data_IF_866670668415
#
_entry.id   IF_866670668415
#
_cell.length_a   1.000
_cell.length_b   1.000
_cell.length_c   1.000
_cell.angle_alpha   90.00
_cell.angle_beta   90.00
_cell.angle_gamma   90.00
#
_symmetry.space_group_name_H-M   'P 1'
#
loop_
_entity.id
_entity.type
_entity.pdbx_description
1 polymer ?
#
# COMPACT_ATOMS: atom_id res chain seq x y z
N UNK A 1 -31.75 28.39 -18.83
CA UNK A 1 -29.98 28.29 -18.71
C UNK A 1 -30.05 28.88 -17.07
N UNK A 2 -30.52 29.55 -16.16
CA UNK A 2 -30.36 29.87 -14.65
C UNK A 2 -30.41 28.32 -14.01
N UNK A 3 -31.77 27.62 -14.00
CA UNK A 3 -32.00 26.17 -13.13
C UNK A 3 -30.30 25.34 -13.31
N UNK A 4 -29.57 25.10 -14.76
CA UNK A 4 -28.43 24.52 -14.48
C UNK A 4 -27.03 25.09 -13.65
N UNK A 5 -27.08 26.15 -13.53
CA UNK A 5 -25.98 27.02 -12.87
C UNK A 5 -26.49 26.72 -11.03
N UNK A 6 -27.67 26.96 -10.74
CA UNK A 6 -28.22 26.52 -9.43
C UNK A 6 -27.93 25.45 -8.72
N UNK A 7 -27.78 24.80 -9.82
CA UNK A 7 -27.71 23.04 -9.79
C UNK A 7 -25.61 22.99 -9.70
N UNK A 8 -25.31 23.75 -9.96
CA UNK A 8 -23.75 23.46 -10.23
C UNK A 8 -23.52 23.97 -8.78
N UNK A 9 -24.09 25.53 -8.56
CA UNK A 9 -23.55 26.12 -7.23
C UNK A 9 -23.60 25.44 -5.60
N UNK A 10 -25.19 24.06 -6.37
CA UNK A 10 -25.33 23.51 -5.33
C UNK A 10 -24.51 21.92 -5.01
N UNK A 11 -24.01 21.76 -6.26
CA UNK A 11 -22.55 20.43 -6.22
C UNK A 11 -21.49 21.18 -5.90
N UNK A 12 -20.53 22.47 -5.62
CA UNK A 12 -19.50 22.57 -5.18
C UNK A 12 -19.74 22.00 -3.30
N UNK A 13 -18.72 20.76 -3.26
CA UNK A 13 -18.50 20.49 -2.03
C UNK A 13 -18.68 21.64 -1.09
N UNK A 14 -19.33 22.50 -0.06
CA UNK A 14 -19.40 23.20 0.30
C UNK A 14 -17.56 22.79 1.20
N UNK A 15 -16.30 24.05 0.91
CA UNK A 15 -14.75 23.78 1.10
C UNK A 15 -15.21 22.97 2.23
N UNK A 16 -15.63 22.98 3.50
CA UNK A 16 -15.95 22.59 4.74
C UNK A 16 -15.71 20.64 4.51
N UNK A 17 -16.82 20.41 3.39
CA UNK A 17 -16.51 18.97 2.92
C UNK A 17 -15.48 18.48 2.03
N UNK A 18 -15.02 18.94 1.78
CA UNK A 18 -13.40 18.66 1.36
C UNK A 18 -12.12 18.73 2.71
N UNK A 19 -12.39 19.81 3.00
CA UNK A 19 -11.69 19.52 4.87
C UNK A 19 -11.97 18.37 5.39
N UNK A 20 -12.92 18.29 5.59
CA UNK A 20 -13.51 16.58 6.15
C UNK A 20 -12.83 15.51 5.54
N UNK A 21 -13.17 15.06 4.20
CA UNK A 21 -12.44 14.38 3.47
C UNK A 21 -11.25 14.59 3.45
N UNK A 22 -10.35 15.46 3.76
CA UNK A 22 -8.98 15.54 3.52
C UNK A 22 -8.66 15.13 4.93
N UNK A 23 -9.13 15.35 6.02
CA UNK A 23 -8.83 14.24 7.36
C UNK A 23 -9.03 13.16 7.62
N UNK A 24 -9.96 12.72 6.79
CA UNK A 24 -10.21 11.18 6.80
C UNK A 24 -9.42 10.66 6.28
N UNK A 25 -8.61 10.62 5.20
CA UNK A 25 -7.23 10.66 4.09
C UNK A 25 -6.25 10.65 4.86
N UNK A 26 -6.17 11.13 5.89
CA UNK A 26 -4.98 11.47 5.91
C UNK A 26 -5.10 11.13 7.55
N UNK A 27 -6.30 11.11 8.22
CA UNK A 27 -6.38 9.87 9.60
C UNK A 27 -6.16 8.43 9.05
N UNK A 28 -6.38 8.16 7.64
CA UNK A 28 -6.24 6.48 7.02
C UNK A 28 -4.96 6.22 7.17
N UNK A 29 -4.25 7.25 6.11
CA UNK A 29 -3.05 6.92 5.95
C UNK A 29 -2.00 6.73 6.93
N UNK A 30 -2.26 7.49 7.99
CA UNK A 30 -1.62 7.39 9.16
C UNK A 30 -1.75 6.51 10.21
N UNK A 31 -3.34 5.86 9.80
CA UNK A 31 -3.34 4.58 10.91
C UNK A 31 -2.65 3.33 10.25
N UNK A 32 -2.57 3.69 8.91
CA UNK A 32 -2.02 2.34 8.55
C UNK A 32 -0.34 2.05 8.43
N UNK A 33 0.23 3.37 7.74
CA UNK A 33 1.63 3.43 8.56
C UNK A 33 1.84 3.28 9.75
N UNK A 34 1.62 3.77 10.72
CA UNK A 34 1.76 3.42 12.43
C UNK A 34 1.34 1.68 12.44
N UNK A 35 0.08 0.59 11.85
CA UNK A 35 0.08 -0.68 11.66
C UNK A 35 1.38 -1.41 11.16
N UNK A 36 2.03 -0.81 10.03
CA UNK A 36 3.07 -1.32 9.72
C UNK A 36 4.75 -0.83 10.10
N UNK A 37 4.48 0.46 10.32
CA UNK A 37 5.34 1.21 11.15
C UNK A 37 5.96 -0.24 12.74
N UNK A 38 4.27 -0.65 13.29
CA UNK A 38 4.63 -1.20 14.47
C UNK A 38 5.45 -2.91 14.53
N UNK A 39 4.41 -2.96 13.27
CA UNK A 39 4.68 -4.66 13.05
C UNK A 39 6.12 -4.66 12.34
N UNK A 40 6.37 -3.72 12.05
CA UNK A 40 8.47 -3.87 10.99
C UNK A 40 8.73 -3.62 12.60
N UNK A 41 9.20 -2.59 13.29
CA UNK A 41 9.48 -2.16 14.71
C UNK A 41 9.97 -4.03 15.55
N UNK A 42 8.32 -4.16 16.00
CA UNK A 42 8.47 -5.43 15.98
C UNK A 42 9.70 -6.43 15.86
N UNK A 43 9.39 -6.78 14.62
CA UNK A 43 10.62 -7.59 14.06
C UNK A 43 11.55 -7.50 13.92
N UNK A 44 12.11 -5.80 13.64
CA UNK A 44 13.65 -5.42 13.67
C UNK A 44 13.81 -5.46 15.14
N UNK A 45 13.17 -5.07 15.90
CA UNK A 45 13.36 -5.28 17.50
C UNK A 45 14.01 -6.96 17.98
N UNK A 46 14.19 -7.68 16.72
CA UNK A 46 14.53 -9.11 17.70
C UNK A 46 16.01 -8.79 16.96
N UNK A 47 16.20 -7.93 16.15
CA UNK A 47 17.85 -8.00 15.91
C UNK A 47 18.43 -6.67 15.98
N UNK A 48 17.91 -5.90 16.23
CA UNK A 48 18.72 -4.68 16.49
C UNK A 48 18.29 -4.06 17.95
N UNK A 49 18.73 -2.84 18.65
CA UNK A 49 18.57 -2.20 19.52
C UNK A 49 16.77 -1.40 19.07
N UNK A 50 15.87 -1.47 20.51
CA UNK A 50 14.77 -1.17 20.28
C UNK A 50 14.16 0.12 19.82
N UNK A 51 15.23 1.30 20.29
CA UNK A 51 15.59 2.46 19.39
C UNK A 51 15.74 2.54 17.70
N UNK A 52 16.45 1.92 17.77
CA UNK A 52 16.88 2.01 16.31
C UNK A 52 15.73 1.02 15.37
N UNK A 53 15.08 0.02 15.96
CA UNK A 53 14.03 -0.80 15.28
C UNK A 53 13.20 -0.05 14.99
N UNK A 54 12.97 0.89 16.18
CA UNK A 54 11.36 1.83 16.08
C UNK A 54 11.80 2.94 15.06
N UNK A 55 12.66 3.60 14.83
CA UNK A 55 13.41 4.42 13.86
C UNK A 55 13.07 3.68 12.19
N UNK A 56 13.83 2.42 11.93
CA UNK A 56 13.61 1.20 10.95
C UNK A 56 12.13 1.26 10.83
N UNK A 57 11.85 0.92 11.40
CA UNK A 57 10.32 0.48 11.08
C UNK A 57 9.42 1.31 10.88
N UNK A 58 9.06 3.04 11.41
CA UNK A 58 8.53 4.28 10.73
C UNK A 58 9.09 4.39 9.66
N UNK A 59 10.49 4.68 9.23
CA UNK A 59 11.13 5.11 8.00
C UNK A 59 10.34 4.14 6.89
N UNK A 60 10.52 2.86 7.17
CA UNK A 60 10.22 1.59 6.29
C UNK A 60 8.99 1.20 6.02
N UNK A 61 8.25 1.59 6.80
CA UNK A 61 6.47 2.01 6.61
C UNK A 61 5.96 2.94 5.79
N UNK A 62 6.48 4.29 6.30
CA UNK A 62 6.34 5.47 5.61
C UNK A 62 6.66 5.04 4.26
N UNK A 63 7.64 4.87 3.82
CA UNK A 63 8.47 4.77 2.49
C UNK A 63 7.99 3.69 1.67
N UNK A 64 7.46 2.32 1.89
CA UNK A 64 6.64 1.08 1.57
C UNK A 64 5.10 1.54 0.93
N UNK A 65 4.38 2.51 2.00
CA UNK A 65 3.20 2.59 1.74
C UNK A 65 2.93 3.84 0.41
N UNK A 66 4.02 4.96 0.57
CA UNK A 66 4.06 5.92 -0.55
C UNK A 66 4.64 5.39 -1.73
N UNK A 67 5.23 4.25 -1.56
CA UNK A 67 6.10 3.77 -3.13
C UNK A 67 7.21 4.27 -3.58
N UNK A 68 7.97 5.12 -2.32
CA UNK A 68 9.06 5.42 -2.75
C UNK A 68 10.20 4.59 -2.77
N UNK A 69 10.24 3.51 -2.34
CA UNK A 69 11.30 2.81 -2.71
C UNK A 69 12.49 2.77 -1.90
N UNK A 70 12.81 3.91 -0.83
CA UNK A 70 13.69 4.53 -0.12
C UNK A 70 13.65 3.62 0.92
N UNK A 71 15.27 2.76 1.53
CA UNK A 71 15.57 2.43 2.62
C UNK A 71 16.83 2.60 3.33
N UNK A 72 16.71 2.72 4.53
CA UNK A 72 17.86 2.80 5.75
C UNK A 72 19.12 2.01 5.31
N UNK A 73 19.02 0.63 5.14
CA UNK A 73 20.03 -0.59 4.64
C UNK A 73 20.49 -0.22 3.73
N UNK A 74 21.98 -0.34 3.56
CA UNK A 74 22.96 0.07 2.40
C UNK A 74 22.86 -0.75 1.05
N UNK A 75 22.41 -1.95 1.23
CA UNK A 75 21.93 -3.13 0.63
C UNK A 75 20.45 -2.78 0.47
N UNK A 76 19.91 -2.10 0.56
CA UNK A 76 18.48 -2.14 0.66
C UNK A 76 17.85 -3.26 1.50
N UNK A 77 16.82 -3.97 0.99
CA UNK A 77 15.77 -4.88 1.48
C UNK A 77 16.85 -6.61 1.71
N UNK A 78 17.45 -6.88 0.68
CA UNK A 78 18.10 -7.91 0.44
C UNK A 78 18.72 -8.73 1.49
N UNK A 79 19.05 -7.61 2.70
CA UNK A 79 19.35 -8.42 4.28
C UNK A 79 17.95 -9.67 4.71
N UNK A 80 16.64 -9.19 3.86
CA UNK A 80 15.67 -9.52 4.57
C UNK A 80 14.74 -10.48 3.16
N UNK A 81 15.59 -10.83 2.69
CA UNK A 81 15.04 -11.66 1.50
C UNK A 81 14.25 -12.62 1.88
N UNK A 82 15.14 -13.12 3.06
CA UNK A 82 13.81 -15.04 3.63
C UNK A 82 13.18 -14.76 4.38
N UNK A 83 13.41 -13.32 4.76
CA UNK A 83 12.26 -13.13 6.43
C UNK A 83 10.60 -12.67 5.73
N UNK A 84 9.86 -13.84 5.66
CA UNK A 84 8.33 -13.83 5.24
C UNK A 84 7.67 -12.73 5.53
N UNK A 85 7.96 -12.38 7.48
CA UNK A 85 7.21 -11.65 7.95
C UNK A 85 7.16 -9.95 7.21
N UNK A 86 8.70 -9.51 6.91
CA UNK A 86 9.40 -8.33 6.61
C UNK A 86 8.55 -7.96 5.38
N UNK A 87 8.54 -9.19 4.26
CA UNK A 87 8.41 -9.11 2.82
C UNK A 87 6.67 -9.08 2.78
N UNK A 88 6.11 -10.01 3.57
CA UNK A 88 4.34 -9.69 3.61
C UNK A 88 3.77 -8.24 4.38
N UNK A 89 5.01 -7.51 5.22
CA UNK A 89 4.35 -6.31 5.63
C UNK A 89 4.45 -4.85 4.83
N UNK A 90 6.16 -5.41 4.08
CA UNK A 90 6.16 -4.31 2.67
C UNK A 90 5.26 -4.35 1.68
N UNK A 91 5.35 -5.86 1.61
CA UNK A 91 4.26 -5.46 0.21
C UNK A 91 3.10 -4.99 -0.10
N UNK A 92 2.50 -5.81 1.43
CA UNK A 92 1.16 -5.34 1.94
C UNK A 92 1.14 -3.65 1.86
N UNK A 93 1.86 -2.90 2.58
CA UNK A 93 2.06 -1.75 2.58
C UNK A 93 1.99 -1.12 0.85
N UNK A 94 3.07 -1.79 -0.06
CA UNK A 94 3.21 -0.98 -1.46
C UNK A 94 1.77 -1.18 -1.92
N UNK A 95 1.25 -2.47 -1.93
CA UNK A 95 -0.26 -2.55 -2.30
C UNK A 95 -1.28 -1.79 -2.17
N UNK A 96 -1.28 -1.46 -0.79
CA UNK A 96 -2.65 -0.96 0.01
C UNK A 96 -2.31 0.57 -0.17
N UNK A 97 -0.93 1.06 -0.22
CA UNK A 97 -0.51 2.35 -0.75
C UNK A 97 -0.68 2.52 -2.32
N UNK A 98 -0.38 1.59 -3.38
CA UNK A 98 -0.83 1.82 -4.69
C UNK A 98 -2.59 1.92 -4.99
N UNK A 99 -3.15 1.27 -4.06
CA UNK A 99 -4.71 0.74 -4.76
C UNK A 99 -5.26 2.61 -4.38
N UNK A 100 -4.87 3.08 -2.92
CA UNK A 100 -5.07 4.29 -3.16
C UNK A 100 -6.13 4.29 -1.69
N UNK A 101 -6.70 5.54 -1.23
CA UNK A 101 -7.82 5.77 -0.74
C UNK A 101 -9.01 5.61 -0.94
N UNK A 102 -9.45 5.95 -2.14
CA UNK A 102 -11.17 5.86 -2.79
C UNK A 102 -11.25 4.21 -3.01
N UNK A 103 -10.54 3.57 -3.39
CA UNK A 103 -10.69 2.32 -4.06
C UNK A 103 -10.59 1.38 -2.41
N UNK A 104 -9.58 1.99 -1.34
CA UNK A 104 -10.04 1.02 0.07
C UNK A 104 -11.18 1.18 0.94
N UNK A 105 -11.41 2.79 0.96
CA UNK A 105 -12.68 3.07 1.42
C UNK A 105 -13.78 1.74 0.36
N UNK A 106 -13.85 2.05 -0.62
CA UNK A 106 -15.17 1.31 -1.24
C UNK A 106 -14.70 0.12 -0.88
N UNK A 107 -13.61 -0.68 -0.70
CA UNK A 107 -13.39 -1.66 -0.57
C UNK A 107 -14.38 -1.87 0.93
N UNK A 108 -13.70 -1.76 1.76
CA UNK A 108 -14.07 -1.65 3.22
C UNK A 108 -15.81 -1.34 3.15
N UNK A 109 -15.99 -0.30 2.81
CA UNK A 109 -17.92 -0.46 3.21
C UNK A 109 -18.76 -1.30 2.29
N UNK A 110 -17.91 -2.51 1.34
CA UNK A 110 -18.84 -3.26 0.46
C UNK A 110 -18.38 -4.52 1.00
N UNK A 111 -17.48 -4.95 2.21
CA UNK A 111 -17.50 -6.08 2.80
C UNK A 111 -18.86 -6.58 3.45
N UNK A 112 -19.50 -5.67 3.27
CA UNK A 112 -20.74 -6.16 3.92
C UNK A 112 -22.38 -5.97 2.80
N UNK A 113 -22.21 -5.76 1.57
CA UNK A 113 -22.78 -6.46 0.38
C UNK A 113 -22.03 -6.52 -0.99
N UNK A 114 -22.82 -8.47 -1.42
CA UNK A 114 -21.82 -8.78 -2.51
C UNK A 114 -20.93 -7.61 -2.99
N UNK A 115 -20.30 -8.20 -4.16
CA UNK A 115 -18.99 -7.43 -5.07
C UNK A 115 -19.15 -6.86 -6.35
N UNK A 116 -20.81 -7.19 -6.57
CA UNK A 116 -21.15 -6.52 -7.71
C UNK A 116 -21.53 -5.56 -8.15
N UNK A 117 -21.34 -4.87 -6.72
CA UNK A 117 -21.61 -3.12 -6.87
C UNK A 117 -20.82 -2.78 -6.76
N UNK A 118 -19.18 -2.81 -6.75
CA UNK A 118 -17.90 -2.08 -6.85
C UNK A 118 -18.09 -0.73 -8.03
N UNK A 119 -17.86 0.09 -8.22
CA UNK A 119 -17.57 0.94 -9.30
C UNK A 119 -16.86 0.86 -10.60
N UNK A 120 -16.88 0.89 -11.75
CA UNK A 120 -16.29 0.48 -12.62
C UNK A 120 -14.97 1.32 -12.76
N UNK A 121 -14.39 2.04 -12.02
CA UNK A 121 -13.26 2.69 -11.35
C UNK A 121 -12.59 1.68 -11.00
N UNK A 122 -13.29 1.32 -9.15
CA UNK A 122 -12.23 -0.07 -8.57
C UNK A 122 -12.35 -1.13 -8.91
N UNK A 123 -13.17 -1.38 -9.91
CA UNK A 123 -13.10 -3.21 -10.50
C UNK A 123 -11.79 -3.23 -11.85
N UNK A 124 -12.13 -2.06 -11.85
CA UNK A 124 -10.85 -1.80 -13.29
C UNK A 124 -9.11 -1.59 -12.46
N UNK A 125 -9.09 -0.70 -11.43
CA UNK A 125 -7.75 -0.54 -10.51
C UNK A 125 -7.59 -1.85 -9.92
N UNK A 126 -8.63 -2.75 -9.53
CA UNK A 126 -8.30 -3.72 -8.79
C UNK A 126 -7.84 -5.15 -9.84
N UNK A 127 -8.55 -4.94 -10.79
CA UNK A 127 -8.05 -5.93 -11.60
C UNK A 127 -7.24 -6.11 -12.68
N UNK A 128 -6.65 -4.91 -13.00
CA UNK A 128 -5.94 -4.58 -13.49
C UNK A 128 -4.00 -4.19 -12.62
N UNK A 129 -4.36 -3.89 -11.19
CA UNK A 129 -3.50 -4.42 -10.27
C UNK A 129 -3.00 -5.78 -10.03
N UNK A 130 -4.08 -6.41 -9.53
CA UNK A 130 -3.71 -8.14 -9.40
C UNK A 130 -2.82 -8.57 -10.78
N UNK A 131 -3.38 -8.21 -11.73
CA UNK A 131 -3.19 -8.97 -12.86
C UNK A 131 -1.64 -8.41 -13.49
N UNK A 132 -1.53 -7.08 -13.26
CA UNK A 132 0.00 -6.54 -13.54
C UNK A 132 0.86 -7.18 -12.37
N UNK A 133 0.07 -7.32 -11.12
CA UNK A 133 1.62 -8.12 -9.70
C UNK A 133 1.91 -9.63 -10.26
N UNK A 134 0.61 -10.14 -10.54
CA UNK A 134 0.94 -11.69 -10.50
C UNK A 134 1.39 -11.76 -12.50
N UNK A 135 0.79 -11.57 -13.10
CA UNK A 135 2.14 -11.25 -14.59
C UNK A 135 3.52 -11.07 -14.59
N UNK A 136 3.53 -10.15 -13.75
CA UNK A 136 5.02 -9.64 -13.83
C UNK A 136 5.87 -10.42 -12.70
N UNK A 137 5.17 -11.00 -11.52
CA UNK A 137 5.92 -12.15 -10.88
C UNK A 137 5.86 -12.90 -11.56
N UNK A 138 5.25 -13.80 -12.42
CA UNK A 138 5.65 -15.04 -13.33
C UNK A 138 6.58 -14.78 -13.99
N UNK A 139 6.47 -13.54 -14.92
CA UNK A 139 7.89 -13.51 -15.43
C UNK A 139 9.09 -13.06 -14.80
N UNK A 140 9.05 -12.32 -13.73
CA UNK A 140 10.48 -12.53 -13.26
C UNK A 140 10.70 -13.91 -12.45
N UNK A 141 9.96 -14.57 -12.21
CA UNK A 141 10.10 -15.93 -11.44
C UNK A 141 10.82 -17.01 -13.11
N UNK A 142 9.77 -16.92 -13.75
CA UNK A 142 10.71 -17.43 -15.00
C UNK A 142 12.10 -17.47 -15.79
N UNK A 143 12.29 -15.90 -15.68
CA UNK A 143 13.67 -15.63 -16.32
C UNK A 143 14.71 -16.32 -15.21
N UNK A 144 14.74 -15.71 -13.81
CA UNK A 144 15.49 -15.79 -12.63
C UNK A 144 15.37 -17.20 -12.05
N UNK A 145 14.57 -17.93 -12.11
CA UNK A 145 14.70 -19.47 -11.79
C UNK A 145 15.63 -20.46 -12.20
N UNK A 146 16.05 -20.04 -13.31
CA UNK A 146 17.49 -20.85 -13.73
C UNK A 146 18.82 -20.01 -13.86
N UNK A 147 18.57 -18.60 -12.90
CA UNK A 147 19.54 -17.87 -12.40
C UNK A 147 20.78 -18.07 -11.29
N UNK A 148 22.01 -18.82 -11.35
CA UNK A 148 22.35 -18.81 -9.79
C UNK A 148 23.01 -17.83 -9.22
N UNK A 149 22.73 -16.36 -9.60
CA UNK A 149 23.38 -15.44 -9.29
C UNK A 149 22.18 -15.09 -8.13
N UNK A 150 20.79 -15.46 -8.24
CA UNK A 150 19.72 -14.65 -7.90
C UNK A 150 18.70 -16.11 -7.48
N UNK A 151 18.30 -16.37 -7.95
CA UNK A 151 16.76 -16.90 -7.29
C UNK A 151 17.48 -18.83 -7.95
N UNK A 152 17.98 -18.97 -8.49
CA UNK A 152 18.53 -20.42 -9.17
C UNK A 152 19.01 -20.92 -7.84
N UNK A 153 19.72 -20.21 -6.76
CA UNK A 153 20.35 -20.98 -5.84
C UNK A 153 19.11 -21.22 -4.81
N UNK A 154 17.83 -21.00 -4.36
CA UNK A 154 17.31 -20.93 -3.79
C UNK A 154 16.02 -22.61 -4.09
N UNK A 155 16.12 -23.14 -5.11
CA UNK A 155 15.56 -23.99 -5.98
C UNK A 155 16.52 -24.88 -5.26
#
# INVERSE_FOLDING_TARGET
>A
SARNLLKESLFYPSMDGLFKFFKKVLLFIFTIELIGAILLTMRFALEMNFKKALWFGIFHSISAFNNSGFTIFEHGLIAYKHDIAINLIITSLIIIGGLGYFVLVELYFFQRKKLQNLSLHTKMVVVASIFLIFSSTLIIFAFEYSNPQTIGHFS
#
